data_IF_622269025912
#
_entry.id   IF_622269025912
#
_cell.length_a   1.000
_cell.length_b   1.000
_cell.length_c   1.000
_cell.angle_alpha   90.00
_cell.angle_beta   90.00
_cell.angle_gamma   90.00
#
_symmetry.space_group_name_H-M   'P 1'
#
loop_
_entity.id
_entity.type
_entity.pdbx_description
1 polymer ?
#
# COMPACT_ATOMS: atom_id res chain seq x y z
N UNK A 1 -14.23 9.39 13.29
CA UNK A 1 -13.15 10.10 13.11
C UNK A 1 -11.92 9.24 13.01
N UNK A 2 -11.28 8.77 12.36
CA UNK A 2 -9.84 8.11 12.74
C UNK A 2 -9.72 8.52 13.86
N UNK A 3 -9.17 7.43 14.94
CA UNK A 3 -8.46 8.03 16.43
C UNK A 3 -6.70 8.36 15.56
N UNK A 4 -6.03 8.62 16.52
CA UNK A 4 -4.70 8.64 16.85
C UNK A 4 -3.84 7.39 16.76
N UNK A 5 -4.70 6.42 17.06
CA UNK A 5 -3.95 4.69 16.83
C UNK A 5 -4.64 4.33 15.22
N UNK A 6 -5.73 4.32 14.87
CA UNK A 6 -5.75 3.93 13.38
C UNK A 6 -4.82 5.50 12.26
N UNK A 7 -4.49 6.09 12.98
CA UNK A 7 -3.46 7.34 11.80
C UNK A 7 -2.33 6.71 11.76
N UNK A 8 -1.73 5.72 12.70
CA UNK A 8 -0.47 5.96 13.23
C UNK A 8 0.04 4.33 12.68
N UNK A 9 -1.24 3.91 12.23
CA UNK A 9 -1.07 2.64 11.15
C UNK A 9 -1.48 2.49 9.64
N UNK A 10 -1.44 3.93 9.11
CA UNK A 10 -2.24 4.22 7.98
C UNK A 10 -0.54 4.71 7.23
N UNK A 11 0.18 4.38 6.52
CA UNK A 11 1.30 4.63 6.05
C UNK A 11 1.10 5.34 4.53
N UNK A 12 2.10 6.43 4.17
CA UNK A 12 1.89 7.29 2.68
C UNK A 12 2.86 6.70 2.09
N UNK A 13 3.58 5.92 0.97
CA UNK A 13 4.40 5.72 0.45
C UNK A 13 5.01 6.76 -0.40
N UNK A 14 6.21 7.17 -1.02
CA UNK A 14 6.25 7.99 -2.52
C UNK A 14 7.31 7.34 -3.16
N UNK A 15 7.05 6.93 -4.07
CA UNK A 15 7.70 5.77 -4.78
C UNK A 15 8.50 6.36 -6.01
N UNK A 16 9.39 6.68 -6.21
CA UNK A 16 10.31 7.68 -7.47
C UNK A 16 10.16 8.74 -7.17
N UNK A 17 9.51 9.66 -6.44
CA UNK A 17 9.71 10.92 -6.00
C UNK A 17 10.75 11.91 -6.26
N UNK A 18 11.16 12.71 -6.92
CA UNK A 18 12.12 13.59 -7.25
C UNK A 18 12.49 14.56 -7.22
N UNK A 19 11.47 15.36 -6.64
CA UNK A 19 11.00 16.86 -6.61
C UNK A 19 11.30 17.24 -4.77
N UNK A 20 12.25 17.69 -4.33
CA UNK A 20 12.15 17.83 -3.17
C UNK A 20 10.61 18.30 -2.46
N UNK A 21 10.59 19.60 -2.87
CA UNK A 21 9.33 20.52 -2.70
C UNK A 21 7.61 19.80 -3.18
N UNK A 22 8.31 18.59 -3.47
CA UNK A 22 6.88 17.77 -3.42
C UNK A 22 6.51 16.86 -2.30
N UNK A 23 7.67 16.42 -2.43
CA UNK A 23 8.13 15.74 -0.65
C UNK A 23 7.90 16.50 0.35
N UNK A 24 8.44 17.30 0.57
CA UNK A 24 7.57 18.20 1.42
C UNK A 24 6.43 18.98 1.59
N UNK A 25 5.68 19.00 0.35
CA UNK A 25 4.19 19.35 0.35
C UNK A 25 3.43 17.78 0.85
N UNK A 26 3.90 16.93 0.47
CA UNK A 26 3.20 15.58 0.76
C UNK A 26 3.43 15.36 2.50
N UNK A 27 4.46 15.45 3.09
CA UNK A 27 4.60 15.47 4.54
C UNK A 27 4.42 16.66 5.00
N UNK A 28 3.26 17.91 4.43
CA UNK A 28 2.84 18.55 5.38
C UNK A 28 1.47 18.24 5.30
N UNK A 29 0.56 17.93 3.95
CA UNK A 29 -0.09 17.46 3.76
C UNK A 29 -0.44 15.91 4.93
N UNK A 30 0.47 15.27 4.83
CA UNK A 30 0.67 14.44 6.25
C UNK A 30 0.26 15.04 7.41
N UNK A 31 0.72 16.11 7.83
CA UNK A 31 0.87 16.57 9.22
C UNK A 31 -0.39 17.14 9.39
N UNK A 32 -1.59 17.99 8.55
CA UNK A 32 -2.31 18.67 8.52
C UNK A 32 -3.39 17.87 8.95
N UNK A 33 -3.42 16.32 8.35
CA UNK A 33 -4.44 15.14 8.26
C UNK A 33 -4.19 14.68 9.50
N UNK A 34 -3.30 14.95 10.63
CA UNK A 34 -2.80 14.13 11.63
C UNK A 34 -1.92 12.20 11.36
N UNK A 35 -1.21 12.54 10.05
CA UNK A 35 -0.73 11.17 9.67
C UNK A 35 1.01 11.54 10.14
N UNK A 36 1.64 10.36 10.36
CA UNK A 36 3.02 10.35 10.41
C UNK A 36 3.92 9.35 9.77
N UNK A 37 3.22 8.35 9.67
CA UNK A 37 4.46 7.09 8.65
C UNK A 37 4.34 7.10 7.11
N UNK A 38 5.64 8.37 6.60
CA UNK A 38 6.07 8.60 5.24
C UNK A 38 7.49 7.55 5.36
N UNK A 39 6.76 6.99 4.11
CA UNK A 39 8.32 5.96 3.67
C UNK A 39 8.55 6.34 2.00
N UNK A 40 9.73 6.49 1.66
CA UNK A 40 10.16 6.78 0.67
C UNK A 40 10.93 5.91 0.07
N UNK A 41 10.32 5.27 -1.58
CA UNK A 41 10.94 4.33 -2.47
C UNK A 41 11.56 4.87 -3.11
N UNK A 42 13.27 5.39 -3.58
CA UNK A 42 13.58 6.42 -4.27
C UNK A 42 15.46 5.60 -4.28
N UNK A 43 15.44 5.84 -5.44
CA UNK A 43 16.89 5.00 -5.77
C UNK A 43 17.92 6.51 -6.18
N UNK A 44 17.32 8.01 -5.64
CA UNK A 44 18.24 9.12 -5.67
C UNK A 44 17.99 9.35 -4.27
N UNK A 45 19.05 9.26 -3.39
CA UNK A 45 19.16 9.93 -1.98
C UNK A 45 19.17 11.76 -2.24
N UNK A 46 19.63 12.28 -2.84
CA UNK A 46 19.68 13.73 -2.83
C UNK A 46 17.82 14.41 -3.03
N UNK A 47 17.27 13.85 -3.56
CA UNK A 47 16.09 14.92 -3.08
C UNK A 47 15.75 14.37 -2.12
N UNK A 48 15.56 13.28 -1.08
CA UNK A 48 14.74 13.56 0.48
C UNK A 48 16.16 14.31 1.11
N UNK A 49 17.26 14.03 1.16
CA UNK A 49 18.15 15.16 1.87
C UNK A 49 17.78 16.51 1.87
N UNK A 50 17.58 16.94 0.26
CA UNK A 50 17.27 18.31 0.02
C UNK A 50 15.92 18.88 0.78
N UNK A 51 14.89 18.38 0.76
CA UNK A 51 13.40 17.63 1.26
C UNK A 51 13.81 17.71 2.65
N UNK A 52 14.49 17.05 3.83
CA UNK A 52 14.66 17.08 4.58
C UNK A 52 15.70 18.78 5.14
N UNK A 53 16.57 19.00 4.47
CA UNK A 53 17.32 20.35 4.94
C UNK A 53 16.71 21.36 4.73
N UNK A 54 15.66 21.55 3.50
CA UNK A 54 14.59 22.59 2.99
C UNK A 54 13.81 22.72 4.49
N UNK A 55 13.31 21.68 4.96
CA UNK A 55 12.11 21.70 6.35
C UNK A 55 13.01 21.72 7.54
N UNK A 56 14.46 21.67 7.69
CA UNK A 56 14.76 21.80 8.84
C UNK A 56 15.41 23.26 8.85
N UNK A 57 15.87 23.70 7.49
CA UNK A 57 16.20 25.80 7.54
C UNK A 57 14.92 26.63 8.11
N UNK A 58 13.36 26.10 7.40
CA UNK A 58 12.54 26.43 7.76
C UNK A 58 12.30 26.37 9.40
N UNK A 59 12.30 25.25 10.03
CA UNK A 59 12.52 25.34 11.54
C UNK A 59 13.39 26.61 12.11
N UNK A 60 14.63 26.63 11.41
CA UNK A 60 15.97 27.22 11.92
C UNK A 60 15.70 28.49 11.88
N UNK A 61 15.15 29.05 10.75
CA UNK A 61 14.89 30.54 9.84
C UNK A 61 13.48 31.03 10.94
N UNK A 62 12.78 30.22 11.23
CA UNK A 62 12.00 30.63 12.31
C UNK A 62 12.03 30.82 13.93
N UNK A 63 13.51 30.29 14.52
CA UNK A 63 13.72 30.72 15.72
C UNK A 63 14.48 32.41 16.11
N UNK A 64 14.45 32.67 14.82
CA UNK A 64 14.98 34.07 14.93
C UNK A 64 13.51 35.57 14.32
N UNK A 65 12.70 35.10 13.97
CA UNK A 65 11.25 35.42 13.88
C UNK A 65 10.68 35.65 14.91
N UNK A 66 9.75 37.23 15.08
CA UNK A 66 8.78 37.12 16.53
C UNK A 66 8.09 35.93 16.98
N UNK A 67 8.11 35.60 17.74
CA UNK A 67 6.69 34.34 18.07
C UNK A 67 5.24 34.64 17.62
N UNK A 68 4.76 35.95 17.08
CA UNK A 68 3.74 35.84 16.50
C UNK A 68 3.57 36.12 14.98
N UNK A 69 4.20 35.71 14.47
CA UNK A 69 4.11 35.57 12.62
C UNK A 69 4.63 34.37 11.77
N UNK A 70 4.96 33.28 12.94
CA UNK A 70 5.18 32.00 12.53
C UNK A 70 3.89 31.21 12.17
N UNK A 71 3.92 30.69 10.84
CA UNK A 71 2.80 29.41 10.29
C UNK A 71 3.22 28.60 11.37
N UNK A 72 2.20 27.95 12.21
CA UNK A 72 2.33 26.72 12.59
C UNK A 72 2.58 25.25 11.92
N UNK A 73 1.98 25.80 10.65
CA UNK A 73 2.34 24.29 9.71
C UNK A 73 3.60 23.94 8.91
N UNK A 74 4.44 25.21 9.25
CA UNK A 74 5.75 25.08 8.99
C UNK A 74 6.74 23.99 10.07
N UNK A 75 6.62 24.58 10.40
CA UNK A 75 7.29 23.56 12.42
C UNK A 75 6.61 21.90 12.13
N UNK A 76 5.28 21.99 12.00
CA UNK A 76 4.62 20.63 12.24
C UNK A 76 5.38 19.31 10.68
N UNK A 77 5.32 19.82 9.80
CA UNK A 77 6.31 19.10 8.68
C UNK A 77 7.46 18.51 9.03
N UNK A 78 8.37 19.24 10.06
CA UNK A 78 9.46 19.19 9.87
C UNK A 78 9.57 17.80 10.81
N UNK A 79 8.21 17.03 11.84
CA UNK A 79 8.15 16.08 12.55
C UNK A 79 7.97 14.77 11.63
N UNK A 80 7.33 15.07 10.41
CA UNK A 80 7.11 13.60 9.65
C UNK A 80 8.18 13.62 8.42
N UNK A 81 8.85 14.48 8.23
CA UNK A 81 10.02 14.44 7.68
C UNK A 81 11.65 14.01 8.30
N UNK A 82 11.59 14.07 9.46
CA UNK A 82 11.92 13.71 10.69
C UNK A 82 12.06 12.23 11.16
N UNK A 83 11.20 11.94 10.48
CA UNK A 83 10.78 10.43 10.84
C UNK A 83 10.52 9.52 9.87
N UNK A 84 10.50 10.34 8.86
CA UNK A 84 10.45 9.43 7.31
C UNK A 84 11.82 8.50 7.16
N UNK A 85 11.13 6.82 6.89
CA UNK A 85 11.75 5.94 6.57
C UNK A 85 12.30 5.59 4.47
N UNK A 86 13.07 5.44 4.52
CA UNK A 86 13.98 5.41 3.05
C UNK A 86 14.28 3.97 3.41
N UNK A 87 13.44 3.37 2.21
CA UNK A 87 14.19 1.85 1.55
C UNK A 87 14.36 2.04 0.31
N UNK A 88 15.34 1.06 0.27
CA UNK A 88 15.96 0.67 -1.50
C UNK A 88 14.68 0.00 -2.13
N UNK A 89 13.86 -0.80 -1.96
CA UNK A 89 13.14 -1.40 -2.66
C UNK A 89 11.02 -1.62 -1.97
N UNK A 90 10.41 -1.31 -2.98
CA UNK A 90 8.96 -0.82 -2.49
C UNK A 90 8.50 -2.75 -1.86
N UNK A 91 8.83 -3.50 -1.97
CA UNK A 91 8.26 -4.42 -1.22
C UNK A 91 8.77 -4.71 0.33
N UNK A 92 9.95 -4.19 0.51
CA UNK A 92 10.53 -3.45 1.90
C UNK A 92 9.76 -2.44 2.57
N UNK A 93 9.50 -1.29 1.80
CA UNK A 93 8.78 -0.41 2.27
C UNK A 93 6.93 -0.63 2.57
N UNK A 94 6.94 -1.84 2.29
CA UNK A 94 5.14 -2.37 2.67
C UNK A 94 5.08 -3.30 2.80
N UNK A 95 6.31 -4.44 3.74
CA UNK A 95 6.36 -5.47 4.01
C UNK A 95 5.17 -5.90 5.39
N UNK A 96 5.20 -4.81 6.31
CA UNK A 96 4.21 -4.90 7.27
C UNK A 96 2.63 -4.50 7.24
N UNK A 97 2.24 -4.19 5.72
CA UNK A 97 1.02 -3.80 5.52
C UNK A 97 -0.02 -5.10 4.84
N UNK A 98 -1.23 -4.89 5.89
CA UNK A 98 -1.72 -5.75 5.61
C UNK A 98 -3.02 -5.45 3.80
N UNK A 99 -2.83 -4.14 4.08
CA UNK A 99 -3.77 -3.78 2.54
C UNK A 99 -2.93 -2.52 1.95
N UNK A 100 -2.32 -2.92 0.63
CA UNK A 100 -1.75 -1.87 0.13
C UNK A 100 -2.53 -1.42 -1.29
N UNK A 101 -2.95 -0.01 -1.36
CA UNK A 101 -3.46 0.56 -2.37
C UNK A 101 -2.51 1.69 -2.99
N UNK A 102 -2.67 1.51 -4.76
CA UNK A 102 -2.01 2.10 -5.66
C UNK A 102 -3.02 3.57 -6.27
N UNK A 103 -2.20 4.66 -6.14
CA UNK A 103 -2.73 5.26 -6.88
C UNK A 103 -2.50 5.79 -8.29
N UNK A 104 -3.60 5.86 -9.30
CA UNK A 104 -3.51 5.42 -10.63
C UNK A 104 -3.86 6.56 -11.47
N UNK A 105 -3.40 7.61 -12.34
CA UNK A 105 -4.48 8.61 -13.53
C UNK A 105 -5.28 7.55 -14.17
N UNK A 106 -6.56 7.85 -14.45
CA UNK A 106 -7.33 6.83 -15.50
C UNK A 106 -6.69 7.49 -16.97
N UNK A 107 -6.35 6.37 -17.61
CA UNK A 107 -5.14 6.68 -19.00
C UNK A 107 -5.23 5.25 -19.41
N UNK A 108 -4.49 5.22 -20.79
CA UNK A 108 -4.56 4.15 -21.68
C UNK A 108 -3.83 2.98 -20.95
N UNK A 109 -3.25 2.67 -19.97
CA UNK A 109 -3.01 1.79 -19.49
C UNK A 109 -3.56 0.50 -19.37
N UNK A 110 -3.20 -0.65 -19.87
CA UNK A 110 -3.69 -2.07 -20.27
C UNK A 110 -3.87 -2.95 -18.76
N UNK A 111 -4.06 -2.72 -17.88
CA UNK A 111 -4.45 -3.35 -16.61
C UNK A 111 -5.79 -3.76 -16.73
N UNK A 112 -5.41 -4.94 -16.65
CA UNK A 112 -6.40 -6.00 -16.54
C UNK A 112 -6.90 -6.02 -14.63
N UNK A 113 -7.07 -4.68 -14.40
CA UNK A 113 -7.70 -4.49 -12.76
C UNK A 113 -8.47 -2.86 -12.95
N UNK A 114 -9.83 -3.58 -11.81
CA UNK A 114 -10.71 -2.61 -11.98
C UNK A 114 -9.79 -1.28 -10.82
N UNK A 115 -9.76 -0.46 -11.20
CA UNK A 115 -9.40 0.90 -10.65
C UNK A 115 -11.06 1.67 -10.13
N UNK A 116 -10.44 2.24 -9.07
CA UNK A 116 -11.91 2.70 -8.54
C UNK A 116 -11.79 3.99 -8.25
N UNK A 117 -12.69 4.89 -7.52
CA UNK A 117 -12.70 6.23 -7.82
C UNK A 117 -12.19 5.94 -5.93
N UNK A 118 -11.90 7.37 -5.71
CA UNK A 118 -11.01 7.44 -4.10
C UNK A 118 -12.39 7.40 -3.25
N UNK A 119 -13.49 7.71 -3.53
CA UNK A 119 -14.49 7.76 -2.73
C UNK A 119 -15.09 5.78 -2.38
N UNK A 120 -14.66 5.47 -3.47
CA UNK A 120 -15.27 3.76 -3.52
C UNK A 120 -13.98 3.15 -2.77
N UNK A 121 -12.96 3.73 -2.55
CA UNK A 121 -11.73 3.07 -2.17
C UNK A 121 -11.46 3.14 -0.49
N UNK A 122 -11.96 4.59 -0.15
CA UNK A 122 -11.66 4.81 0.90
C UNK A 122 -12.52 4.24 2.12
N UNK A 123 -13.97 3.85 2.28
CA UNK A 123 -14.35 2.61 2.84
C UNK A 123 -13.53 1.51 3.32
N UNK A 124 -13.14 1.04 2.26
CA UNK A 124 -12.13 -0.23 2.14
C UNK A 124 -10.92 -0.14 2.77
N UNK A 125 -10.09 0.83 3.00
CA UNK A 125 -8.71 1.28 3.05
C UNK A 125 -8.90 1.62 5.00
N UNK A 126 -10.21 2.17 5.23
CA UNK A 126 -10.46 2.59 6.27
C UNK A 126 -10.61 1.16 7.54
N UNK A 127 -11.92 0.09 6.94
CA UNK A 127 -12.30 -1.01 7.29
C UNK A 127 -11.25 -2.21 7.74
N UNK A 128 -10.28 -1.78 6.64
CA UNK A 128 -9.13 -2.72 6.95
C UNK A 128 -8.10 -2.03 8.13
N UNK A 129 -8.09 -1.25 8.76
CA UNK A 129 -7.01 -0.61 10.06
C UNK A 129 -8.40 -0.71 11.16
N UNK A 130 -9.51 -1.49 10.92
CA UNK A 130 -10.19 -2.14 12.47
C UNK A 130 -9.73 -3.73 12.52
N UNK A 131 -9.23 -3.17 13.76
CA UNK A 131 -8.57 -4.51 14.25
C UNK A 131 -10.20 -5.34 14.34
N UNK A 132 -10.11 -6.95 14.09
CA UNK A 132 -11.16 -7.64 14.41
C UNK A 132 -11.62 -7.92 15.42
N UNK A 133 -12.65 -7.40 16.70
CA UNK A 133 -13.21 -7.97 17.73
C UNK A 133 -12.67 -9.20 17.90
N UNK A 134 -11.96 -9.53 19.18
CA UNK A 134 -10.96 -10.71 19.45
C UNK A 134 -12.34 -11.52 19.51
N UNK A 135 -12.47 -12.60 19.56
CA UNK A 135 -13.95 -13.24 19.80
C UNK A 135 -13.62 -13.38 21.24
N UNK A 136 -15.01 -13.24 21.43
CA UNK A 136 -15.46 -13.07 23.23
C UNK A 136 -15.06 -14.60 23.61
N UNK A 137 -14.57 -14.89 24.13
CA UNK A 137 -14.67 -16.29 25.33
C UNK A 137 -14.70 -17.27 24.38
N UNK A 138 -14.32 -18.09 24.57
CA UNK A 138 -13.33 -19.35 24.09
C UNK A 138 -14.77 -20.11 25.37
N UNK A 139 -16.14 -20.68 24.89
CA UNK A 139 -16.35 -21.82 25.69
C UNK A 139 -15.80 -22.72 25.91
N UNK A 140 -15.26 -23.19 27.15
CA UNK A 140 -14.57 -24.42 27.27
C UNK A 140 -15.58 -25.78 26.64
N UNK A 141 -14.98 -26.07 25.73
CA UNK A 141 -15.13 -27.13 25.24
C UNK A 141 -14.99 -28.63 26.24
N UNK A 142 -15.80 -28.86 27.37
CA UNK A 142 -15.75 -29.96 28.21
C UNK A 142 -15.63 -30.85 27.11
N UNK A 143 -14.49 -31.99 27.40
CA UNK A 143 -14.36 -33.42 26.45
C UNK A 143 -15.07 -34.13 27.35
N UNK A 144 -15.87 -35.17 26.94
CA UNK A 144 -16.15 -36.02 28.14
C UNK A 144 -15.08 -37.55 27.85
N UNK A 145 -14.87 -37.78 29.07
CA UNK A 145 -14.05 -38.74 29.32
C UNK A 145 -13.92 -40.35 28.14
N UNK A 146 -12.56 -40.56 27.77
CA UNK A 146 -12.67 -42.30 27.37
C UNK A 146 -11.21 -42.40 28.19
N UNK A 147 -11.42 -43.93 28.58
CA UNK A 147 -10.27 -44.32 29.74
C UNK A 147 -8.85 -44.72 28.68
N UNK A 148 -7.86 -44.74 29.21
CA UNK A 148 -6.41 -44.65 28.69
C UNK A 148 -6.18 -46.44 28.71
N UNK A 149 -5.11 -46.90 28.16
CA UNK A 149 -3.99 -47.48 28.88
C UNK A 149 -2.36 -47.02 28.53
N UNK A 150 -1.79 -46.70 29.53
CA UNK A 150 -0.21 -47.27 29.44
C UNK A 150 0.22 -45.94 29.07
N UNK A 151 1.27 -45.84 29.95
CA UNK A 151 2.68 -45.07 30.23
C UNK A 151 3.68 -45.76 29.60
N UNK A 152 4.60 -44.66 29.01
CA UNK A 152 5.91 -44.51 28.73
C UNK A 152 6.56 -43.20 28.10
N UNK A 153 7.11 -42.31 29.08
CA UNK A 153 8.48 -41.50 28.64
C UNK A 153 8.68 -40.91 27.53
N UNK A 154 8.38 -39.70 27.14
CA UNK A 154 9.60 -39.25 27.05
C UNK A 154 9.27 -37.78 26.85
N UNK A 155 9.53 -36.65 28.18
CA UNK A 155 9.88 -35.36 28.25
C UNK A 155 10.86 -35.00 26.90
N UNK A 156 10.04 -34.02 25.99
CA UNK A 156 11.01 -33.44 25.41
C UNK A 156 10.16 -31.99 25.82
N UNK A 157 10.61 -30.91 26.82
CA UNK A 157 9.68 -29.75 27.00
C UNK A 157 9.58 -29.14 25.37
N UNK A 158 8.37 -29.22 24.98
CA UNK A 158 8.04 -27.90 23.94
C UNK A 158 8.03 -26.33 24.36
N UNK A 159 9.29 -25.56 24.15
CA UNK A 159 9.14 -24.41 24.78
C UNK A 159 7.98 -23.51 24.55
N UNK A 160 6.77 -22.97 25.46
CA UNK A 160 6.01 -22.25 25.04
C UNK A 160 6.43 -21.52 23.87
N UNK A 161 5.45 -21.52 22.82
CA UNK A 161 5.69 -20.82 21.43
C UNK A 161 5.27 -19.42 22.28
N UNK A 162 5.93 -18.47 22.24
CA UNK A 162 5.61 -17.26 22.76
C UNK A 162 4.76 -16.20 22.11
N UNK A 163 3.55 -16.69 22.24
CA UNK A 163 2.57 -15.36 21.20
C UNK A 163 3.10 -14.21 20.61
N UNK A 164 3.63 -14.22 19.44
CA UNK A 164 4.18 -12.91 19.48
C UNK A 164 2.89 -12.06 19.34
N UNK A 165 2.51 -11.03 19.27
CA UNK A 165 1.52 -9.78 19.51
C UNK A 165 0.85 -9.99 18.36
N UNK A 166 0.06 -10.44 18.05
CA UNK A 166 -0.57 -10.06 16.86
C UNK A 166 -0.32 -8.65 16.27
N UNK A 167 -0.05 -8.57 14.84
CA UNK A 167 0.69 -7.57 14.17
C UNK A 167 -0.75 -6.95 13.87
N UNK A 168 -1.01 -5.34 14.67
CA UNK A 168 -1.87 -4.62 14.19
C UNK A 168 -2.13 -4.51 12.82
N UNK A 169 -3.43 -4.63 12.38
CA UNK A 169 -3.40 -4.33 10.78
C UNK A 169 -3.10 -2.61 10.39
N UNK A 170 -1.71 -2.89 9.16
CA UNK A 170 -1.59 -1.49 8.80
C UNK A 170 -1.95 -1.44 7.38
N UNK A 171 -2.38 -0.13 7.09
CA UNK A 171 -2.48 0.08 5.41
C UNK A 171 -1.59 1.16 4.48
N UNK A 172 -1.14 0.58 3.66
CA UNK A 172 0.13 1.85 2.92
C UNK A 172 -1.11 1.89 1.46
N UNK A 173 -0.60 3.62 1.49
CA UNK A 173 -1.07 4.25 0.18
C UNK A 173 -0.35 5.07 -0.55
N UNK A 174 0.42 3.90 -2.00
CA UNK A 174 0.94 4.17 -2.73
C UNK A 174 0.71 5.52 -4.01
N UNK A 175 2.39 6.29 -4.04
CA UNK A 175 2.17 7.13 -4.83
C UNK A 175 3.11 7.16 -5.91
N UNK A 176 3.29 7.31 -6.98
CA UNK A 176 4.36 7.30 -7.80
C UNK A 176 4.74 8.26 -7.93
N UNK A 177 6.55 8.44 -8.88
CA UNK A 177 6.88 9.87 -9.59
C UNK A 177 6.06 10.60 -10.12
N UNK A 178 6.81 11.81 -10.31
CA UNK A 178 5.77 13.03 -10.81
C UNK A 178 5.47 12.87 -12.33
N UNK A 179 6.57 12.64 -13.20
CA UNK A 179 6.47 12.25 -14.20
C UNK A 179 5.73 10.88 -14.83
N UNK A 180 5.86 9.52 -14.43
CA UNK A 180 5.32 8.10 -14.59
C UNK A 180 4.04 7.99 -13.63
N UNK A 181 4.14 8.21 -12.78
CA UNK A 181 3.18 7.56 -11.64
C UNK A 181 3.80 6.28 -11.24
N UNK A 182 3.20 5.48 -10.61
CA UNK A 182 3.65 4.07 -10.28
C UNK A 182 3.62 3.26 -12.07
N UNK A 183 4.37 2.10 -12.07
CA UNK A 183 4.68 1.51 -13.11
C UNK A 183 3.91 0.15 -12.57
N UNK A 184 3.59 -0.79 -13.86
CA UNK A 184 2.46 -1.92 -13.63
C UNK A 184 3.14 -2.70 -12.91
N UNK A 185 4.76 -2.99 -12.70
CA UNK A 185 5.47 -4.01 -11.64
C UNK A 185 4.97 -3.27 -9.85
N UNK A 186 5.24 -2.10 -9.77
CA UNK A 186 4.81 -1.22 -8.78
C UNK A 186 3.60 -1.74 -8.32
N UNK A 187 2.96 -1.38 -9.21
CA UNK A 187 0.84 -1.43 -9.45
C UNK A 187 0.85 -3.20 -8.77
N UNK A 188 1.20 -4.37 -9.52
CA UNK A 188 1.32 -5.32 -8.63
C UNK A 188 1.63 -5.99 -7.24
N UNK A 189 2.40 -5.27 -6.25
CA UNK A 189 2.22 -4.99 -4.85
C UNK A 189 0.80 -4.56 -3.75
N UNK A 190 -0.16 -4.25 -5.22
CA UNK A 190 -1.32 -3.65 -4.61
C UNK A 190 -2.66 -4.24 -4.29
N UNK A 191 -2.99 -4.50 -4.00
CA UNK A 191 -4.20 -4.89 -3.70
C UNK A 191 -5.51 -4.21 -4.22
N UNK A 192 -5.53 -2.93 -3.86
CA UNK A 192 -6.48 -1.76 -4.41
C UNK A 192 -5.73 -0.92 -5.71
N UNK A 193 -6.34 -0.66 -7.00
CA UNK A 193 -6.11 0.57 -6.86
C UNK A 193 -7.27 1.78 -7.58
N UNK A 194 -6.75 2.83 -6.98
CA UNK A 194 -7.33 4.06 -7.16
C UNK A 194 -7.19 5.17 -7.39
N UNK A 195 -8.28 5.95 -7.55
CA UNK A 195 -8.09 7.56 -8.97
C UNK A 195 -8.69 8.44 -8.05
N UNK A 196 -7.85 9.32 -8.37
CA UNK A 196 -8.44 10.47 -8.16
C UNK A 196 -9.41 11.18 -9.30
N UNK A 197 -11.04 11.40 -8.82
CA UNK A 197 -11.80 11.89 -10.16
C UNK A 197 -10.93 13.36 -10.37
N UNK A 198 -10.71 13.70 -11.72
CA UNK A 198 -10.34 15.12 -12.03
C UNK A 198 -11.29 15.53 -13.12
N UNK A 199 -11.57 16.81 -13.36
CA UNK A 199 -12.38 17.57 -14.72
C UNK A 199 -11.43 17.21 -15.70
N UNK A 200 -12.43 16.33 -16.27
CA UNK A 200 -11.66 16.25 -18.00
C UNK A 200 -12.74 17.15 -18.53
N UNK A 201 -12.14 18.69 -19.43
CA UNK A 201 -12.98 19.92 -20.01
C UNK A 201 -13.25 18.70 -21.53
N UNK A 202 -14.54 18.78 -21.69
CA UNK A 202 -15.19 18.33 -22.60
C UNK A 202 -14.49 18.72 -24.05
N UNK A 203 -13.77 17.73 -24.73
CA UNK A 203 -13.48 18.75 -25.90
C UNK A 203 -14.63 19.57 -26.55
N UNK A 204 -14.14 20.33 -26.45
CA UNK A 204 -14.90 21.60 -27.35
C UNK A 204 -15.54 21.10 -28.90
N UNK A 205 -16.55 20.53 -29.29
CA UNK A 205 -16.06 20.70 -30.71
C UNK A 205 -15.89 22.06 -31.16
N UNK A 206 -14.94 21.45 -32.14
CA UNK A 206 -14.55 23.05 -33.18
C UNK A 206 -15.63 23.71 -33.76
N UNK A 207 -16.20 24.69 -33.22
CA UNK A 207 -16.88 25.26 -34.29
C UNK A 207 -16.27 25.93 -35.11
N UNK A 208 -16.70 25.46 -36.35
CA UNK A 208 -17.29 25.98 -37.64
C UNK A 208 -15.90 27.17 -38.26
N UNK A 209 -14.50 26.86 -38.51
CA UNK A 209 -14.18 27.61 -39.87
C UNK A 209 -14.02 26.91 -40.77
N UNK A 210 -14.81 27.26 -41.81
CA UNK A 210 -14.82 26.90 -43.13
C UNK A 210 -13.93 28.55 -43.52
N UNK A 211 -12.76 27.85 -43.63
CA UNK A 211 -12.13 28.58 -45.29
C UNK A 211 -10.28 28.67 -44.72
N UNK A 212 -9.84 28.39 -45.38
CA UNK A 212 -8.51 27.83 -45.81
C UNK A 212 -7.68 26.73 -45.65
N UNK A 213 -7.63 26.07 -46.73
CA UNK A 213 -6.90 24.47 -46.70
C UNK A 213 -5.43 24.70 -46.37
N UNK A 214 -4.63 24.34 -44.78
CA UNK A 214 -3.56 23.80 -44.96
C UNK A 214 -4.26 22.33 -43.71
N UNK A 215 -3.76 21.51 -44.15
CA UNK A 215 -3.53 20.44 -43.03
C UNK A 215 -3.03 20.73 -42.16
N UNK A 216 -3.59 20.60 -40.80
CA UNK A 216 -2.87 20.55 -39.80
C UNK A 216 -3.29 19.74 -39.00
N UNK A 217 -2.14 18.45 -39.27
CA UNK A 217 -2.26 17.17 -38.86
C UNK A 217 -1.46 17.60 -37.20
N UNK A 218 -2.40 18.12 -36.15
CA UNK A 218 -1.93 18.65 -34.68
C UNK A 218 -3.77 17.87 -34.06
N UNK A 219 -3.78 16.71 -34.13
CA UNK A 219 -4.22 16.32 -33.11
C UNK A 219 -3.41 16.04 -31.48
N UNK A 220 -3.90 17.53 -30.79
CA UNK A 220 -3.08 17.65 -29.79
C UNK A 220 -3.92 16.36 -28.58
N UNK A 221 -2.51 15.69 -28.20
CA UNK A 221 -2.89 14.16 -27.50
C UNK A 221 -3.72 14.57 -26.61
N UNK A 222 -4.42 13.42 -25.92
CA UNK A 222 -5.70 13.75 -24.63
C UNK A 222 -4.19 14.28 -23.65
N UNK A 223 -4.49 15.19 -23.26
CA UNK A 223 -3.90 15.87 -21.97
C UNK A 223 -3.75 14.71 -20.91
N UNK A 224 -3.03 14.11 -20.49
CA UNK A 224 -2.80 13.34 -19.46
C UNK A 224 -3.43 14.56 -18.06
N UNK A 225 -4.60 14.59 -17.79
CA UNK A 225 -4.70 14.72 -16.20
C UNK A 225 -3.62 14.12 -15.25
N UNK A 226 -3.24 14.87 -14.55
CA UNK A 226 -2.01 14.74 -13.65
C UNK A 226 -2.04 15.68 -12.63
N UNK A 227 -2.21 15.31 -11.14
CA UNK A 227 -2.14 16.29 -10.35
C UNK A 227 -1.04 16.40 -9.18
N UNK A 228 -0.62 17.20 -8.88
CA UNK A 228 0.91 17.53 -8.15
C UNK A 228 0.73 16.54 -6.39
N UNK A 229 1.91 15.79 -6.48
CA UNK A 229 1.99 14.91 -5.71
C UNK A 229 1.91 15.05 -3.95
N UNK A 230 2.05 16.04 -4.13
CA UNK A 230 1.91 16.84 -2.69
C UNK A 230 0.35 17.26 -2.59
N UNK A 231 -0.62 17.68 -3.61
CA UNK A 231 -1.98 17.72 -3.98
C UNK A 231 -2.70 16.58 -3.63
N UNK A 232 -2.24 15.32 -4.38
CA UNK A 232 -2.76 14.31 -4.40
C UNK A 232 -2.50 13.47 -3.04
N UNK A 233 -1.80 13.51 -2.58
CA UNK A 233 -1.65 13.28 -1.00
C UNK A 233 -2.93 14.12 -0.03
N UNK A 234 -2.85 15.10 -0.51
CA UNK A 234 -3.32 15.88 0.30
C UNK A 234 -5.03 15.05 0.48
N UNK A 235 -5.33 15.29 -0.71
CA UNK A 235 -6.65 15.27 -1.72
C UNK A 235 -7.04 14.00 -0.60
N UNK A 236 -6.33 12.60 -0.95
CA UNK A 236 -6.33 11.49 -0.54
C UNK A 236 -6.69 10.97 1.00
N UNK A 237 -5.74 12.22 1.45
CA UNK A 237 -5.78 12.02 3.60
C UNK A 237 -6.89 12.57 3.68
N UNK A 238 -7.50 13.73 3.08
CA UNK A 238 -8.80 14.42 3.40
C UNK A 238 -9.76 13.87 3.08
N UNK A 239 -10.23 12.85 1.94
CA UNK A 239 -11.26 11.55 1.51
C UNK A 239 -11.50 10.86 3.20
N UNK A 240 -9.43 10.31 3.04
CA UNK A 240 -9.91 9.48 4.34
C UNK A 240 -10.61 9.86 5.51
N UNK A 241 -10.53 11.00 5.79
CA UNK A 241 -10.54 11.53 7.45
C UNK A 241 -11.98 12.01 7.01
N UNK A 242 -12.16 12.85 6.03
CA UNK A 242 -14.04 12.97 5.69
C UNK A 242 -14.72 11.41 5.76
N UNK A 243 -14.39 10.14 5.08
CA UNK A 243 -14.99 9.29 5.52
C UNK A 243 -15.31 8.79 6.77
N UNK A 244 -14.18 8.90 7.49
CA UNK A 244 -14.27 8.33 8.67
C UNK A 244 -15.50 8.99 9.70
N UNK A 245 -15.83 10.48 9.36
CA UNK A 245 -17.21 10.73 9.90
C UNK A 245 -18.45 10.55 9.42
N UNK A 246 -18.19 9.84 8.46
CA UNK A 246 -19.49 9.20 7.84
C UNK A 246 -20.23 8.03 7.74
N UNK A 247 -19.13 6.77 8.48
CA UNK A 247 -19.19 5.59 7.86
C UNK A 247 -19.26 4.58 9.04
N UNK A 248 -20.56 4.65 9.87
CA UNK A 248 -20.28 3.47 10.89
C UNK A 248 -20.79 2.35 10.41
N UNK A 249 -20.81 2.40 8.96
CA UNK A 249 -22.28 1.33 8.57
C UNK A 249 -21.25 -0.22 8.62
N UNK A 250 -21.28 -1.03 8.84
CA UNK A 250 -20.75 -2.81 9.19
C UNK A 250 -19.79 -3.06 7.66
N UNK A 251 -18.75 -2.79 7.23
CA UNK A 251 -18.59 -3.91 6.10
C UNK A 251 -17.69 -5.37 6.15
N UNK A 252 -18.74 -6.34 5.97
CA UNK A 252 -17.88 -7.63 5.81
C UNK A 252 -16.70 -7.66 6.65
N UNK A 253 -16.12 -8.40 7.71
CA UNK A 253 -15.06 -8.82 8.65
C UNK A 253 -14.85 -10.10 7.95
N UNK A 254 -13.26 -9.84 7.53
CA UNK A 254 -12.53 -10.50 6.71
C UNK A 254 -12.12 -11.65 8.35
N UNK A 255 -12.79 -12.70 8.77
CA UNK A 255 -12.34 -13.38 9.86
C UNK A 255 -11.01 -14.29 9.67
N UNK A 256 -10.38 -13.73 10.79
CA UNK A 256 -8.80 -13.88 10.82
C UNK A 256 -7.87 -13.20 10.68
N UNK A 257 -6.46 -12.83 10.68
CA UNK A 257 -5.47 -12.15 11.18
C UNK A 257 -5.52 -11.66 9.35
N UNK A 258 -5.30 -10.63 9.21
CA UNK A 258 -4.97 -10.41 6.91
C UNK A 258 -3.67 -10.58 7.12
N UNK A 259 -3.32 -11.18 5.85
CA UNK A 259 -1.99 -11.58 5.28
C UNK A 259 -1.15 -10.18 5.21
N UNK A 260 -0.07 -9.97 5.39
CA UNK A 260 1.04 -9.17 5.22
C UNK A 260 1.11 -9.10 3.92
N UNK A 261 1.79 -7.74 3.54
CA UNK A 261 2.49 -7.45 2.26
C UNK A 261 4.19 -8.43 2.08
N UNK A 262 4.26 -8.87 3.19
CA UNK A 262 5.61 -9.82 3.42
C UNK A 262 4.90 -11.38 3.00
N UNK A 263 4.25 -11.87 3.77
CA UNK A 263 3.49 -13.10 3.86
C UNK A 263 3.00 -13.08 2.11
N UNK A 264 2.42 -12.27 1.69
CA UNK A 264 1.86 -12.10 0.14
C UNK A 264 3.27 -12.52 -0.73
N UNK A 265 4.77 -11.89 -0.78
CA UNK A 265 6.10 -11.94 -1.72
C UNK A 265 6.80 -13.29 -1.27
N UNK A 266 6.47 -13.34 0.20
CA UNK A 266 7.19 -14.69 0.03
C UNK A 266 6.63 -15.81 -0.43
N UNK A 267 4.74 -16.00 -0.22
CA UNK A 267 4.11 -16.59 -1.18
C UNK A 267 4.61 -16.57 -2.80
N UNK A 268 4.54 -15.14 -3.31
CA UNK A 268 4.60 -15.34 -4.57
C UNK A 268 6.11 -15.88 -5.31
N UNK A 269 7.38 -15.92 -4.42
CA UNK A 269 8.16 -16.03 -4.52
C UNK A 269 8.48 -17.47 -4.82
N UNK A 270 7.64 -18.44 -3.54
CA UNK A 270 7.45 -19.76 -3.91
C UNK A 270 6.76 -20.45 -4.80
N UNK A 271 5.78 -20.15 -5.09
CA UNK A 271 5.13 -20.04 -6.08
C UNK A 271 5.47 -19.62 -7.73
N UNK A 272 6.28 -19.24 -7.78
CA UNK A 272 7.59 -18.94 -8.98
C UNK A 272 8.63 -20.18 -9.22
N UNK A 273 9.21 -20.63 -7.41
CA UNK A 273 10.05 -21.53 -7.67
C UNK A 273 9.44 -23.11 -8.35
N UNK A 274 8.41 -22.79 -7.32
CA UNK A 274 7.75 -24.14 -7.96
C UNK A 274 7.24 -23.71 -9.54
N UNK A 275 6.77 -22.75 -10.11
CA UNK A 275 6.78 -22.84 -11.52
C UNK A 275 7.59 -23.42 -12.36
N UNK A 276 9.09 -22.93 -11.95
CA UNK A 276 10.60 -22.71 -12.23
C UNK A 276 10.55 -24.55 -12.42
N UNK A 277 10.73 -25.22 -11.44
CA UNK A 277 11.40 -26.68 -11.16
C UNK A 277 10.41 -27.31 -11.94
N UNK A 278 8.74 -27.01 -11.79
CA UNK A 278 7.84 -27.97 -12.55
C UNK A 278 8.39 -27.83 -13.94
N UNK A 279 9.08 -26.95 -14.66
CA UNK A 279 8.97 -26.61 -15.55
C UNK A 279 7.64 -25.89 -16.71
N UNK A 280 6.99 -25.29 -15.65
CA UNK A 280 5.62 -24.68 -16.14
C UNK A 280 6.08 -23.30 -16.87
N UNK A 281 7.26 -22.89 -16.43
CA UNK A 281 7.80 -21.27 -16.78
C UNK A 281 8.23 -21.46 -18.24
N UNK A 282 8.37 -22.47 -18.32
CA UNK A 282 9.04 -22.68 -19.97
C UNK A 282 7.90 -22.99 -21.00
N UNK A 283 7.20 -24.12 -20.75
CA UNK A 283 5.56 -24.47 -21.47
C UNK A 283 4.56 -23.33 -21.10
N UNK A 284 4.76 -22.46 -20.29
CA UNK A 284 3.93 -21.28 -20.58
C UNK A 284 4.25 -19.69 -20.15
N UNK A 285 5.53 -19.16 -20.74
CA UNK A 285 5.87 -17.99 -20.39
C UNK A 285 5.24 -17.20 -20.35
N UNK A 286 4.25 -16.72 -21.19
CA UNK A 286 2.95 -15.89 -20.69
C UNK A 286 2.10 -15.92 -19.52
N UNK A 287 2.28 -16.74 -18.57
CA UNK A 287 1.80 -17.17 -17.51
C UNK A 287 2.37 -16.97 -16.51
N UNK A 288 3.62 -16.88 -16.67
CA UNK A 288 4.17 -17.22 -15.70
C UNK A 288 5.52 -15.60 -15.13
N UNK A 289 5.09 -14.38 -15.41
CA UNK A 289 5.66 -13.41 -15.00
C UNK A 289 5.48 -12.91 -13.88
N UNK A 290 6.26 -12.50 -13.02
CA UNK A 290 6.53 -12.07 -11.74
C UNK A 290 5.36 -11.13 -11.78
N UNK A 291 4.77 -10.11 -11.94
CA UNK A 291 3.82 -9.35 -11.99
C UNK A 291 2.45 -9.99 -11.86
N UNK A 292 2.34 -10.95 -12.89
CA UNK A 292 0.57 -11.74 -12.85
C UNK A 292 0.77 -12.71 -11.59
N UNK A 293 1.74 -13.14 -11.24
CA UNK A 293 1.91 -14.51 -10.20
C UNK A 293 1.86 -13.75 -9.34
N UNK A 294 2.34 -12.43 -8.85
CA UNK A 294 2.09 -11.42 -7.47
C UNK A 294 0.67 -11.59 -7.23
N UNK A 295 -0.21 -10.73 -8.72
CA UNK A 295 -1.56 -10.31 -8.86
C UNK A 295 -2.47 -11.86 -8.00
N UNK A 296 -1.93 -13.00 -9.11
CA UNK A 296 -2.65 -14.60 -8.49
C UNK A 296 -2.57 -14.45 -6.72
N UNK A 297 -1.30 -14.20 -6.42
CA UNK A 297 -1.17 -14.30 -4.95
C UNK A 297 -1.83 -13.63 -3.85
N UNK A 298 -2.44 -12.46 -4.26
CA UNK A 298 -3.50 -11.22 -3.83
C UNK A 298 -4.44 -12.23 -3.10
N UNK A 299 -5.31 -12.90 -4.23
CA UNK A 299 -6.44 -13.83 -4.29
C UNK A 299 -6.09 -14.97 -3.22
N UNK A 300 -4.87 -15.37 -3.76
CA UNK A 300 -4.73 -17.11 -2.71
C UNK A 300 -4.54 -16.76 -1.25
N UNK A 301 -3.72 -15.76 -0.64
CA UNK A 301 -3.73 -15.59 0.90
C UNK A 301 -4.25 -14.83 1.18
N UNK A 302 -5.51 -14.24 1.66
CA UNK A 302 -6.48 -13.06 2.19
C UNK A 302 -6.04 -13.10 3.57
N UNK A 303 -6.22 -14.07 4.28
CA UNK A 303 -5.20 -14.30 5.68
C UNK A 303 -4.19 -14.78 5.89
N UNK A 304 -3.37 -14.70 7.09
CA UNK A 304 -2.19 -14.99 7.80
C UNK A 304 -2.25 -16.73 7.69
N UNK A 305 -2.99 -17.64 8.05
CA UNK A 305 -3.23 -18.53 7.88
C UNK A 305 -3.32 -19.14 6.66
N UNK A 306 -4.09 -18.55 5.69
CA UNK A 306 -3.97 -19.42 4.57
C UNK A 306 -2.43 -18.92 4.19
N UNK A 307 -2.19 -17.63 3.91
CA UNK A 307 -0.84 -17.43 3.40
C UNK A 307 0.37 -18.69 3.79
N UNK A 308 0.70 -18.60 5.25
CA UNK A 308 1.35 -20.00 5.87
C UNK A 308 0.71 -21.29 5.38
N UNK A 309 -0.70 -21.53 5.35
CA UNK A 309 -0.72 -23.01 4.65
C UNK A 309 -0.51 -23.20 3.39
N UNK A 310 -0.77 -22.41 2.53
CA UNK A 310 0.38 -22.41 0.75
C UNK A 310 1.59 -22.38 0.77
N UNK A 311 2.84 -21.75 1.93
CA UNK A 311 3.51 -21.95 1.92
C UNK A 311 3.89 -23.06 2.22
N UNK A 312 3.47 -23.85 2.90
CA UNK A 312 3.57 -25.37 3.32
C UNK A 312 3.10 -25.98 2.45
N UNK A 313 2.26 -26.07 1.54
CA UNK A 313 2.13 -26.46 0.74
C UNK A 313 2.89 -26.52 -0.74
N UNK A 314 3.18 -25.54 -1.13
CA UNK A 314 4.58 -25.21 -1.93
C UNK A 314 5.53 -25.90 -1.72
N UNK A 315 6.26 -25.28 -0.52
CA UNK A 315 7.60 -26.31 -0.21
C UNK A 315 7.32 -27.43 -0.05
N UNK A 316 6.51 -28.40 0.29
CA UNK A 316 6.50 -29.52 -0.16
C UNK A 316 7.12 -30.30 -1.10
N UNK A 317 6.06 -29.73 -1.97
CA UNK A 317 6.26 -29.62 -3.88
C UNK A 317 7.36 -29.63 -4.14
N UNK A 318 8.47 -28.67 -3.81
CA UNK A 318 9.71 -28.28 -3.69
C UNK A 318 10.56 -29.07 -3.32
N UNK A 319 10.40 -29.58 -1.99
CA UNK A 319 11.21 -30.66 -1.56
C UNK A 319 10.79 -31.60 -2.29
N UNK A 320 9.52 -32.60 -2.83
CA UNK A 320 9.63 -33.49 -3.35
C UNK A 320 10.32 -33.57 -4.77
N UNK A 321 10.53 -32.20 -5.71
CA UNK A 321 11.17 -31.91 -7.20
C UNK A 321 12.30 -31.77 -7.01
N UNK A 322 13.10 -31.55 -5.61
CA UNK A 322 14.67 -32.31 -5.07
C UNK A 322 15.09 -33.51 -5.50
N UNK A 323 14.35 -34.09 -5.04
CA UNK A 323 14.83 -36.06 -4.77
C UNK A 323 14.21 -36.41 -5.80
N UNK A 324 14.14 -36.39 -6.60
CA UNK A 324 13.86 -37.07 -8.15
C UNK A 324 15.28 -36.02 -9.24
#
# INVERSE_FOLDING_TARGET
MLSADERSRFTVVLVGARNPSNIGAAARAMQDFGFSDLRIVNDYAAPFEAAQLESSQQESAQLEIPTDAIPKSAVAAASVMQQARRFDHLAEAIADCTLVAGTTAIGERDMNRTVRSLQQTAPKLLSALQTPDAPATRGTLETPDAPGPDSRTRETAAAPLTETPNPQPRVALLFGSEKTGLTNEQLSHCSLLTTIPMFEPASIPNSTSAATGKSASNSKAPRHLSMNLGQSVAVCLYELTREGFENSKELPVIQGTPATADDRERLTQLLLDVMHVTDYTRRFPANSSEPLVRQLTQQLGTTHRESMTWMGILRQILWRERKQ
#
